data_IF_016234440624
#
_entry.id   IF_016234440624
#
_cell.length_a   1.000
_cell.length_b   1.000
_cell.length_c   1.000
_cell.angle_alpha   90.00
_cell.angle_beta   90.00
_cell.angle_gamma   90.00
#
_symmetry.space_group_name_H-M   'P 1'
#
loop_
_entity.id
_entity.type
_entity.pdbx_description
1 polymer ?
#
# COMPACT_ATOMS: atom_id res chain seq x y z
N UNK A 1 18.64 -3.54 0.84
CA UNK A 1 18.45 -5.06 0.03
C UNK A 1 18.63 -5.35 -1.61
N UNK A 2 19.64 -6.07 -2.20
CA UNK A 2 19.41 -5.67 -3.28
C UNK A 2 18.27 -6.71 -4.21
N UNK A 3 17.57 -6.15 -4.86
CA UNK A 3 16.53 -6.55 -5.69
C UNK A 3 16.98 -7.14 -6.39
N UNK A 4 16.62 -8.85 -6.46
CA UNK A 4 17.13 -9.88 -7.65
C UNK A 4 16.04 -9.66 -8.89
N UNK A 5 16.10 -9.03 -10.03
CA UNK A 5 15.30 -9.14 -11.03
C UNK A 5 15.31 -10.17 -11.59
N UNK A 6 14.27 -10.95 -12.06
CA UNK A 6 13.80 -11.96 -13.42
C UNK A 6 15.07 -12.00 -14.53
N UNK A 7 15.35 -12.67 -15.43
CA UNK A 7 15.62 -13.24 -16.76
C UNK A 7 14.73 -12.58 -17.20
N UNK A 8 13.46 -12.81 -17.39
CA UNK A 8 12.11 -12.43 -17.82
C UNK A 8 11.83 -10.73 -17.94
N UNK A 9 12.24 -9.75 -16.75
CA UNK A 9 12.32 -8.78 -16.82
C UNK A 9 13.27 -8.32 -17.26
N UNK A 10 14.63 -8.35 -16.91
CA UNK A 10 15.95 -8.41 -17.47
C UNK A 10 15.31 -8.11 -19.05
N UNK A 11 15.27 -9.01 -19.96
CA UNK A 11 15.19 -8.88 -21.42
C UNK A 11 14.16 -8.10 -21.66
N UNK A 12 12.79 -7.98 -21.13
CA UNK A 12 11.86 -7.01 -21.25
C UNK A 12 12.77 -5.12 -21.06
N UNK A 13 13.13 -5.20 -20.02
CA UNK A 13 14.19 -4.35 -20.07
C UNK A 13 15.29 -3.84 -21.31
N UNK A 14 16.34 -4.73 -21.60
CA UNK A 14 17.37 -4.62 -22.50
C UNK A 14 16.00 -4.39 -24.09
N UNK A 15 15.20 -4.69 -24.04
CA UNK A 15 14.13 -4.18 -25.30
C UNK A 15 14.11 -2.67 -25.74
N UNK A 16 14.30 -1.78 -24.59
CA UNK A 16 13.68 -0.08 -24.13
C UNK A 16 12.97 0.30 -24.83
N UNK A 17 11.46 -0.68 -24.58
CA UNK A 17 9.99 -0.85 -24.47
C UNK A 17 9.43 -0.87 -23.57
N UNK A 18 9.74 0.03 -22.39
CA UNK A 18 9.46 -0.72 -21.19
C UNK A 18 7.72 0.34 -20.91
N UNK A 19 7.23 -0.87 -20.37
CA UNK A 19 5.68 -0.62 -19.80
C UNK A 19 5.20 -0.71 -18.72
N UNK A 20 6.03 0.06 -17.35
CA UNK A 20 5.62 -0.18 -16.03
C UNK A 20 4.00 0.38 -15.57
N UNK A 21 3.86 -0.40 -14.83
CA UNK A 21 2.47 -0.72 -14.29
C UNK A 21 2.93 -0.66 -12.58
N UNK A 22 1.40 0.22 -11.45
CA UNK A 22 1.47 -0.39 -10.11
C UNK A 22 0.31 -1.15 -10.21
N UNK A 23 0.57 -1.79 -9.06
CA UNK A 23 -0.08 -2.85 -8.35
C UNK A 23 -0.25 -2.26 -7.22
N UNK A 24 -1.30 -2.21 -6.65
CA UNK A 24 -1.74 -1.58 -5.04
C UNK A 24 -3.03 -2.87 -4.33
N UNK A 25 -2.14 -3.31 -3.32
CA UNK A 25 -3.12 -4.14 -2.45
C UNK A 25 -3.45 -3.33 -1.06
N UNK A 26 -5.07 -3.33 -1.27
CA UNK A 26 -5.16 -2.91 0.24
C UNK A 26 -5.86 -3.93 1.12
N UNK A 27 -5.40 -4.34 2.34
CA UNK A 27 -5.87 -5.22 3.29
C UNK A 27 -7.08 -4.95 4.02
N UNK A 28 -7.83 -4.12 3.57
CA UNK A 28 -9.32 -4.30 4.52
C UNK A 28 -9.81 -5.44 4.80
N UNK A 29 -11.03 -5.90 5.57
CA UNK A 29 -11.83 -6.57 6.02
C UNK A 29 -11.85 -7.59 4.42
N UNK A 30 -12.66 -6.88 3.27
CA UNK A 30 -12.38 -7.22 2.08
C UNK A 30 -11.12 -6.60 1.43
N UNK A 31 -9.92 -7.48 0.84
CA UNK A 31 -9.01 -7.21 0.17
C UNK A 31 -9.31 -6.45 -1.39
N UNK A 32 -8.78 -4.79 -1.25
CA UNK A 32 -9.00 -4.52 -2.57
C UNK A 32 -7.58 -4.38 -3.92
N UNK A 33 -7.86 -4.75 -4.48
CA UNK A 33 -6.91 -4.68 -5.62
C UNK A 33 -7.07 -3.80 -6.50
N UNK A 34 -6.34 -3.17 -7.11
CA UNK A 34 -6.20 -1.36 -8.19
C UNK A 34 -4.85 -2.00 -9.18
N UNK A 35 -4.80 -1.25 -9.53
CA UNK A 35 -3.91 -0.93 -11.08
C UNK A 35 -4.08 0.19 -11.38
N UNK A 36 -2.60 1.01 -12.04
CA UNK A 36 -2.95 2.22 -12.54
C UNK A 36 -3.12 1.77 -14.76
N UNK A 37 -3.22 0.51 -14.73
CA UNK A 37 -3.13 -0.22 -15.79
C UNK A 37 -4.61 0.79 -16.74
N UNK A 38 -4.94 0.89 -17.90
CA UNK A 38 -6.02 1.05 -18.32
C UNK A 38 -7.34 0.17 -18.25
N UNK A 39 -6.90 -1.36 -18.08
CA UNK A 39 -7.87 -2.78 -17.63
C UNK A 39 -7.49 -3.61 -16.62
N UNK A 40 -8.39 -4.50 -16.80
CA UNK A 40 -8.07 -5.31 -15.46
C UNK A 40 -6.63 -6.27 -15.89
N UNK A 41 -5.98 -7.07 -15.24
CA UNK A 41 -5.39 -7.52 -14.52
C UNK A 41 -4.84 -8.74 -14.03
N UNK A 42 -4.78 -9.94 -14.10
CA UNK A 42 -4.56 -10.91 -13.39
C UNK A 42 -2.73 -11.12 -13.27
N UNK A 43 -2.63 -11.07 -11.99
CA UNK A 43 -0.92 -11.07 -11.68
C UNK A 43 -0.89 -12.48 -10.89
N UNK A 44 0.27 -13.17 -10.35
CA UNK A 44 0.44 -14.03 -8.97
C UNK A 44 1.50 -13.17 -8.53
N UNK A 45 1.63 -12.50 -7.10
CA UNK A 45 2.52 -12.50 -6.09
C UNK A 45 2.30 -13.26 -4.72
N UNK A 46 3.83 -13.93 -4.51
CA UNK A 46 3.76 -14.68 -3.63
C UNK A 46 3.10 -16.13 -3.87
N UNK A 47 3.21 -16.40 -5.03
CA UNK A 47 2.20 -17.89 -5.50
C UNK A 47 0.72 -17.59 -5.55
N UNK A 48 -0.18 -16.62 -4.95
CA UNK A 48 -1.20 -16.19 -5.03
C UNK A 48 -2.07 -15.66 -6.17
N UNK A 49 -2.85 -16.25 -7.46
CA UNK A 49 -3.27 -14.99 -8.33
C UNK A 49 -4.45 -14.06 -7.88
N UNK A 50 -4.47 -12.84 -8.02
CA UNK A 50 -5.23 -11.69 -7.95
C UNK A 50 -5.76 -11.21 -9.46
N UNK A 51 -6.72 -10.60 -9.46
CA UNK A 51 -7.34 -9.60 -10.13
C UNK A 51 -7.06 -8.44 -10.36
N UNK A 52 -6.23 -7.51 -10.24
CA UNK A 52 -6.07 -6.36 -9.96
C UNK A 52 -7.46 -5.29 -11.05
N UNK A 53 -8.21 -4.60 -10.23
CA UNK A 53 -9.26 -3.69 -11.12
C UNK A 53 -8.60 -2.41 -11.55
N UNK A 54 -8.88 -2.06 -12.82
CA UNK A 54 -8.74 -0.98 -13.31
C UNK A 54 -9.00 0.42 -12.72
N UNK A 55 -8.12 1.01 -12.42
CA UNK A 55 -8.52 2.30 -11.55
C UNK A 55 -8.11 3.81 -12.25
N UNK A 56 -8.47 3.88 -13.17
CA UNK A 56 -8.07 5.45 -14.09
C UNK A 56 -8.58 6.26 -12.99
N UNK A 57 -8.84 6.46 -12.26
CA UNK A 57 -8.44 7.45 -10.98
C UNK A 57 -7.59 7.62 -9.84
N UNK A 58 -6.76 6.50 -10.40
CA UNK A 58 -5.52 6.31 -9.56
C UNK A 58 -4.42 7.94 -9.65
N UNK A 59 -5.39 9.24 -9.21
CA UNK A 59 -4.11 9.79 -9.18
C UNK A 59 -2.91 10.64 -8.29
N UNK A 60 -2.27 10.08 -9.11
CA UNK A 60 -0.92 9.87 -8.37
C UNK A 60 -0.82 9.49 -7.08
N UNK A 61 0.37 8.63 -6.61
CA UNK A 61 1.16 8.77 -5.50
C UNK A 61 2.08 10.01 -5.55
N UNK A 62 2.58 10.63 -4.18
CA UNK A 62 4.07 10.97 -4.09
C UNK A 62 5.03 9.92 -4.55
N UNK A 63 6.45 10.58 -5.06
CA UNK A 63 6.92 9.87 -5.48
C UNK A 63 7.39 8.76 -4.57
N UNK A 64 8.30 7.87 -4.81
CA UNK A 64 8.84 7.03 -3.94
C UNK A 64 10.11 7.29 -3.69
N UNK A 65 10.31 7.67 -2.34
CA UNK A 65 11.55 7.60 -2.02
C UNK A 65 12.65 6.72 -1.64
N UNK A 66 13.69 6.45 -1.77
CA UNK A 66 14.13 5.83 -1.11
C UNK A 66 15.23 5.85 -0.01
N UNK A 67 15.45 6.08 1.49
CA UNK A 67 16.44 6.51 2.10
C UNK A 67 16.86 5.19 2.58
N UNK A 68 18.63 5.46 3.18
CA UNK A 68 19.14 4.98 3.77
C UNK A 68 18.71 4.67 5.46
N UNK A 69 18.39 6.05 5.65
CA UNK A 69 18.10 5.96 7.04
C UNK A 69 16.96 5.41 7.96
N UNK A 70 16.58 5.14 8.76
CA UNK A 70 15.54 4.57 9.54
C UNK A 70 14.71 5.42 9.68
N UNK A 71 14.13 5.89 8.84
CA UNK A 71 13.07 6.97 9.27
C UNK A 71 11.63 6.94 8.87
N UNK A 72 10.60 7.70 8.97
CA UNK A 72 9.19 7.02 8.68
C UNK A 72 9.22 7.84 7.69
N UNK A 73 9.03 7.27 6.59
CA UNK A 73 8.26 7.20 5.30
C UNK A 73 6.97 7.19 5.06
N UNK A 74 6.19 8.61 4.97
CA UNK A 74 4.49 8.43 4.32
C UNK A 74 4.83 8.39 3.27
N UNK A 75 3.37 7.91 2.26
CA UNK A 75 3.17 7.86 0.58
C UNK A 75 1.84 8.54 0.97
N UNK A 76 1.26 9.51 0.34
CA UNK A 76 0.08 9.86 0.19
C UNK A 76 -0.49 8.75 -1.70
N UNK A 77 -1.88 7.94 -1.48
CA UNK A 77 -2.22 7.33 -2.30
C UNK A 77 -3.75 8.16 -2.40
N UNK A 78 -3.85 8.95 -3.63
CA UNK A 78 -5.20 9.39 -3.86
C UNK A 78 -5.86 8.87 -4.85
N UNK A 79 -7.25 8.42 -5.06
CA UNK A 79 -7.81 8.21 -5.90
C UNK A 79 -9.16 8.99 -5.86
N UNK A 80 -9.34 9.84 -7.27
CA UNK A 80 -10.45 10.62 -7.71
C UNK A 80 -11.54 9.77 -8.42
N UNK A 81 -12.77 10.48 -8.32
CA UNK A 81 -13.86 9.36 -8.18
C UNK A 81 -14.20 8.14 -7.95
N UNK A 82 -13.61 7.73 -7.01
CA UNK A 82 -13.77 6.25 -5.78
C UNK A 82 -15.20 6.17 -5.98
N UNK A 83 -15.89 4.90 -6.28
CA UNK A 83 -16.70 4.18 -6.27
C UNK A 83 -17.16 4.38 -4.89
N UNK A 84 -18.33 4.58 -4.87
CA UNK A 84 -19.58 4.58 -4.04
C UNK A 84 -19.47 2.93 -2.69
N UNK A 85 -18.90 2.17 -3.06
CA UNK A 85 -18.88 0.97 -2.64
C UNK A 85 -17.31 0.91 -1.75
N UNK A 86 -16.10 1.63 -2.17
CA UNK A 86 -15.22 1.75 -1.58
C UNK A 86 -15.11 2.89 -0.73
N UNK A 87 -15.63 4.06 -1.15
CA UNK A 87 -16.21 5.35 0.26
C UNK A 87 -16.92 4.71 0.95
N UNK A 88 -17.81 3.47 0.85
CA UNK A 88 -18.40 3.00 1.79
C UNK A 88 -17.81 2.15 3.21
N UNK A 89 -16.68 1.63 2.29
CA UNK A 89 -15.68 0.73 2.87
C UNK A 89 -15.02 1.16 3.71
N UNK A 90 -14.20 2.82 3.35
CA UNK A 90 -13.64 3.32 4.35
C UNK A 90 -14.23 4.19 5.33
N UNK A 91 -15.71 4.03 5.33
CA UNK A 91 -16.24 5.24 6.20
C UNK A 91 -16.65 3.96 7.55
N UNK A 92 -16.88 2.79 6.73
CA UNK A 92 -17.63 1.98 7.84
C UNK A 92 -17.18 0.77 8.59
N UNK A 93 -15.79 0.61 8.20
CA UNK A 93 -14.37 -0.14 8.65
C UNK A 93 -13.69 0.82 9.34
N UNK A 94 -13.09 0.08 10.27
CA UNK A 94 -11.53 0.53 10.70
C UNK A 94 -10.26 0.49 9.85
N UNK A 95 -10.60 1.04 8.99
CA UNK A 95 -9.36 1.14 8.05
C UNK A 95 -7.86 1.74 8.54
N UNK A 96 -7.76 2.41 9.53
CA UNK A 96 -6.27 2.54 10.56
C UNK A 96 -5.59 1.45 10.55
N UNK A 97 -4.55 1.34 10.49
CA UNK A 97 -3.80 0.39 10.35
C UNK A 97 -3.52 -0.89 9.63
N UNK A 98 -4.91 -0.90 8.31
CA UNK A 98 -4.99 -2.30 7.46
C UNK A 98 -3.30 -1.44 6.55
N UNK A 99 -3.04 -2.72 6.10
CA UNK A 99 -1.64 -3.07 5.62
C UNK A 99 -2.04 -2.32 3.70
N UNK A 100 -1.21 -1.61 3.29
CA UNK A 100 -1.29 -1.08 2.12
C UNK A 100 0.31 -1.58 1.06
N UNK A 101 0.10 -2.71 0.47
CA UNK A 101 0.97 -3.18 -0.76
C UNK A 101 1.47 -2.38 -2.08
N UNK A 102 2.47 -1.95 -2.79
CA UNK A 102 2.58 -1.11 -3.80
C UNK A 102 3.52 -2.00 -4.83
N UNK A 103 3.41 -2.70 -5.96
CA UNK A 103 4.39 -3.29 -6.85
C UNK A 103 4.54 -2.52 -7.99
N UNK A 104 5.35 -2.91 -8.55
CA UNK A 104 5.75 -2.37 -9.56
C UNK A 104 5.69 -3.58 -10.38
N UNK A 105 5.17 -3.95 -12.13
CA UNK A 105 4.83 -4.96 -13.01
C UNK A 105 5.18 -4.35 -13.85
N UNK A 106 5.82 -4.92 -15.02
CA UNK A 106 5.96 -4.56 -16.57
C UNK A 106 4.85 -5.40 -17.22
N UNK A 107 4.68 -4.63 -18.25
CA UNK A 107 3.91 -5.72 -19.44
C UNK A 107 4.72 -5.45 -20.33
N UNK A 108 4.11 -7.00 -20.88
CA UNK A 108 4.98 -7.54 -22.67
C UNK A 108 4.31 -6.72 -23.65
N UNK A 109 4.87 -7.53 -24.88
CA UNK A 109 4.05 -6.75 -26.21
C UNK A 109 2.79 -7.08 -26.19
N UNK A 110 2.39 -8.33 -25.49
CA UNK A 110 0.63 -8.94 -25.45
C UNK A 110 -0.25 -8.03 -24.35
N UNK A 111 0.41 -7.15 -23.87
CA UNK A 111 0.28 -6.77 -22.49
C UNK A 111 -0.69 -7.52 -21.32
N UNK A 112 0.15 -8.52 -21.21
CA UNK A 112 0.63 -9.21 -20.18
C UNK A 112 1.30 -8.92 -18.78
N UNK A 113 1.38 -9.00 -17.61
CA UNK A 113 2.15 -9.00 -16.48
C UNK A 113 3.44 -9.76 -16.95
N UNK A 114 4.72 -9.36 -16.81
CA UNK A 114 6.08 -10.60 -16.98
C UNK A 114 5.61 -10.86 -15.24
N UNK A 115 5.95 -12.07 -14.67
CA UNK A 115 6.12 -12.58 -13.82
C UNK A 115 7.31 -12.05 -12.61
N UNK A 116 6.63 -12.22 -11.10
CA UNK A 116 7.81 -11.65 -10.78
C UNK A 116 7.21 -10.00 -10.18
N UNK A 117 6.15 -9.27 -10.15
CA UNK A 117 6.36 -7.55 -9.80
C UNK A 117 7.11 -7.58 -8.32
N UNK A 118 7.98 -6.01 -8.87
CA UNK A 118 8.64 -5.62 -7.78
C UNK A 118 8.50 -5.05 -6.57
N UNK A 119 7.82 -5.36 -5.26
CA UNK A 119 7.53 -4.56 -4.16
C UNK A 119 8.22 -3.05 -4.11
N UNK A 120 7.54 -1.82 -4.37
CA UNK A 120 7.92 -0.58 -4.26
C UNK A 120 8.20 0.02 -2.55
N UNK A 121 6.79 0.06 -2.19
CA UNK A 121 6.58 0.16 -0.89
C UNK A 121 5.40 -0.69 -0.19
N UNK A 122 5.90 -0.65 1.29
CA UNK A 122 4.43 -1.57 1.97
C UNK A 122 4.54 -0.69 3.43
N UNK A 123 3.33 -0.79 3.90
CA UNK A 123 2.99 -0.17 4.83
C UNK A 123 2.12 0.03 5.64
N UNK A 124 1.63 0.67 6.43
CA UNK A 124 0.08 0.72 7.20
C UNK A 124 -0.80 1.76 7.06
N UNK A 125 -2.13 1.81 6.51
CA UNK A 125 -2.84 3.50 6.81
C UNK A 125 -2.46 3.98 8.04
N UNK A 126 -2.24 5.22 8.53
CA UNK A 126 -2.09 6.13 9.24
C UNK A 126 -3.69 6.69 9.47
N UNK A 127 -4.13 7.50 8.21
CA UNK A 127 -5.41 8.29 8.10
C UNK A 127 -5.85 8.05 6.84
N UNK A 128 -6.79 8.77 7.17
CA UNK A 128 -7.64 9.10 5.37
C UNK A 128 -8.59 10.40 5.51
N UNK A 129 -8.47 11.31 4.63
CA UNK A 129 -9.70 11.92 3.96
C UNK A 129 -10.15 11.82 3.11
N UNK A 130 -11.50 12.39 2.65
CA UNK A 130 -12.69 12.34 1.93
C UNK A 130 -13.36 13.23 1.85
N UNK A 131 -12.40 13.87 0.01
CA UNK A 131 -13.06 15.60 -0.28
C UNK A 131 -14.17 14.82 -0.97
N UNK A 132 -15.62 15.35 -1.09
CA UNK A 132 -16.69 14.93 -2.47
C UNK A 132 -16.80 16.97 -2.04
N UNK A 133 -17.70 16.64 -3.56
CA UNK A 133 -17.69 17.98 -4.33
C UNK A 133 -19.19 17.44 -5.13
N UNK A 134 -19.97 18.28 -5.87
CA UNK A 134 -21.12 18.01 -6.51
C UNK A 134 -20.58 17.19 -7.63
N UNK A 135 -19.54 17.00 -7.88
CA UNK A 135 -19.28 16.32 -9.20
C UNK A 135 -18.17 15.17 -8.96
N UNK A 136 -17.12 15.19 -7.99
CA UNK A 136 -16.54 14.24 -7.75
C UNK A 136 -16.64 13.95 -6.17
N UNK A 137 -16.15 12.71 -6.12
CA UNK A 137 -15.80 11.91 -4.70
C UNK A 137 -14.29 11.81 -5.05
N UNK A 138 -13.32 12.65 -4.09
CA UNK A 138 -11.99 12.39 -3.70
C UNK A 138 -11.36 11.06 -2.61
N UNK A 139 -10.59 10.25 -2.72
CA UNK A 139 -10.37 9.82 -1.26
C UNK A 139 -8.91 9.64 -1.12
N UNK A 140 -8.37 10.20 0.37
CA UNK A 140 -6.79 10.55 0.29
C UNK A 140 -6.47 9.43 1.46
N UNK A 141 -5.44 8.51 0.88
CA UNK A 141 -4.83 7.12 2.03
C UNK A 141 -3.26 8.06 2.05
N UNK A 142 -3.15 7.80 3.53
CA UNK A 142 -1.75 8.57 4.30
C UNK A 142 -1.24 7.31 4.47
N UNK A 143 -0.28 6.28 4.05
CA UNK A 143 0.05 5.40 4.56
C UNK A 143 1.58 5.81 5.22
N UNK A 144 2.11 5.10 6.09
CA UNK A 144 3.27 4.93 6.86
C UNK A 144 4.26 3.78 6.80
N UNK A 145 5.34 3.93 7.11
CA UNK A 145 6.29 2.46 6.77
C UNK A 145 6.04 2.15 8.30
N UNK A 146 6.17 0.55 8.40
CA UNK A 146 5.90 -0.02 9.77
C UNK A 146 7.36 0.48 10.67
N UNK A 147 8.06 1.50 10.42
CA UNK A 147 8.74 2.02 11.34
C UNK A 147 8.48 3.13 11.88
N UNK A 148 7.18 3.83 11.39
CA UNK A 148 6.46 4.38 12.64
C UNK A 148 5.98 4.44 13.47
N UNK A 149 6.17 2.43 13.81
CA UNK A 149 5.77 2.04 14.88
C UNK A 149 6.46 2.63 16.21
N UNK A 150 7.87 2.53 16.09
CA UNK A 150 8.42 2.92 16.85
C UNK A 150 8.80 4.46 17.41
N UNK A 151 7.87 5.10 16.56
CA UNK A 151 7.58 6.70 16.91
C UNK A 151 6.60 6.84 18.20
N UNK A 152 5.62 5.28 18.20
CA UNK A 152 4.40 5.30 18.73
C UNK A 152 5.15 5.26 20.47
N UNK A 153 4.84 6.90 20.88
CA UNK A 153 4.95 6.88 22.66
C UNK A 153 3.93 5.93 23.29
N UNK A 154 4.51 4.86 24.02
CA UNK A 154 3.56 4.10 25.12
C UNK A 154 2.67 4.91 26.27
N UNK A 155 1.66 5.21 25.80
CA UNK A 155 1.33 5.88 27.26
C UNK A 155 1.19 5.13 28.68
N UNK A 156 1.91 4.31 29.02
CA UNK A 156 1.88 3.39 29.75
C UNK A 156 3.27 4.03 30.76
N UNK A 157 3.01 4.62 31.83
CA UNK A 157 4.00 5.32 32.56
C UNK A 157 4.07 4.03 33.36
N UNK A 158 5.85 3.99 33.36
CA UNK A 158 6.35 2.77 34.72
C UNK A 158 6.19 3.17 36.15
N UNK A 159 5.59 3.17 36.23
CA UNK A 159 4.92 3.00 38.25
C UNK A 159 4.18 1.87 38.57
N UNK A 160 4.13 1.91 39.93
CA UNK A 160 4.34 0.30 40.75
C UNK A 160 2.72 0.08 40.31
N UNK A 161 1.72 1.18 40.26
CA UNK A 161 -0.04 0.59 39.96
C UNK A 161 0.45 -0.37 38.52
N UNK A 162 0.76 0.48 37.82
CA UNK A 162 0.92 -0.20 36.19
C UNK A 162 1.56 -1.57 36.08
N UNK A 163 2.49 -1.70 36.74
CA UNK A 163 3.26 -2.91 37.05
C UNK A 163 2.30 -4.38 37.18
N UNK A 164 1.94 -3.72 38.91
CA UNK A 164 1.15 -4.55 39.44
C UNK A 164 0.04 -5.29 38.65
N UNK A 165 -1.07 -4.35 37.63
CA UNK A 165 -1.67 -5.17 36.70
C UNK A 165 -1.27 -5.99 35.75
N UNK A 166 -0.12 -6.34 35.41
CA UNK A 166 0.14 -7.43 34.55
C UNK A 166 1.05 -8.41 35.87
N UNK A 167 1.82 -7.27 36.56
CA UNK A 167 2.70 -9.04 37.56
C UNK A 167 2.06 -8.10 38.91
N UNK A 168 1.13 -8.88 39.55
CA UNK A 168 0.68 -8.24 40.52
C UNK A 168 1.75 -8.75 41.82
N UNK A 169 2.53 -9.58 41.71
CA UNK A 169 3.50 -9.65 42.73
C UNK A 169 4.80 -9.39 42.64
N UNK A 170 4.86 -8.26 41.93
CA UNK A 170 6.37 -7.13 41.76
C UNK A 170 6.00 -6.05 41.78
N UNK A 171 6.51 -5.73 43.34
CA UNK A 171 6.44 -3.91 43.84
C UNK A 171 7.50 -3.29 43.32
N UNK A 172 8.17 -3.41 42.37
CA UNK A 172 9.18 -2.16 41.58
C UNK A 172 10.07 -2.15 42.40
#
# INVERSE_FOLDING_TARGET
MARTLTTAVKNELLTGQIRPIHLIEIGFSTPVYLTDCGFNLTSSISGTSRTYTASPFLVGGSSFEEQTDISKTSLSLSLSGADQTFISTVLNENVVNDTVEIYRGLLNSSNSIIADPILLYSGNIDTFEIAETTTQSNVKLIIVSHWADFEKKSGRKTNNASQQRFFSTDVG
#
